data_IF_976717434443
#
_entry.id   IF_976717434443
#
_cell.length_a   1.000
_cell.length_b   1.000
_cell.length_c   1.000
_cell.angle_alpha   90.00
_cell.angle_beta   90.00
_cell.angle_gamma   90.00
#
_symmetry.space_group_name_H-M   'P 1'
#
loop_
_entity.id
_entity.type
_entity.pdbx_description
1 polymer ?
2 non-polymer ?
3 non-polymer ?
4 water ?
#
# COMPACT_ATOMS: atom_id res chain seq x y z
N UNK A 1 -3.93 -1.99 6.68
CA UNK A 1 -5.41 -1.86 6.85
C UNK A 1 -6.09 -3.11 7.41
N UNK A 2 -5.49 -4.30 7.26
CA UNK A 2 -5.98 -5.64 7.67
C UNK A 2 -4.81 -6.62 7.76
N UNK A 3 -5.02 -7.93 8.11
CA UNK A 3 -3.93 -8.87 8.46
C UNK A 3 -2.94 -9.23 7.32
N UNK A 4 -3.38 -9.06 6.08
CA UNK A 4 -2.52 -9.20 4.88
C UNK A 4 -1.49 -8.08 4.86
N UNK A 5 -1.95 -6.85 5.04
CA UNK A 5 -1.06 -5.67 5.10
C UNK A 5 -0.13 -5.76 6.32
N UNK A 6 -0.62 -6.30 7.43
CA UNK A 6 0.19 -6.57 8.66
C UNK A 6 1.41 -7.47 8.36
N UNK A 7 1.15 -8.59 7.73
CA UNK A 7 2.21 -9.58 7.39
C UNK A 7 3.18 -8.90 6.41
N UNK A 8 2.65 -8.24 5.37
CA UNK A 8 3.49 -7.57 4.35
C UNK A 8 4.41 -6.54 5.02
N UNK A 9 3.86 -5.71 5.90
CA UNK A 9 4.62 -4.66 6.61
C UNK A 9 5.75 -5.29 7.46
N UNK A 10 5.46 -6.38 8.12
CA UNK A 10 6.44 -7.09 8.97
C UNK A 10 7.62 -7.57 8.12
N UNK A 11 7.34 -8.07 6.93
CA UNK A 11 8.39 -8.51 5.97
C UNK A 11 9.18 -7.29 5.51
N UNK A 12 8.50 -6.20 5.11
CA UNK A 12 9.20 -5.00 4.60
C UNK A 12 10.11 -4.40 5.64
N UNK A 13 9.65 -4.33 6.90
CA UNK A 13 10.35 -3.55 7.96
C UNK A 13 11.65 -4.27 8.34
N UNK A 14 11.75 -5.57 8.16
CA UNK A 14 12.93 -6.30 8.67
C UNK A 14 13.70 -7.05 7.56
N UNK A 15 13.06 -7.38 6.43
CA UNK A 15 13.67 -8.30 5.44
C UNK A 15 13.84 -7.64 4.07
N UNK A 16 13.85 -6.30 3.95
CA UNK A 16 14.13 -5.64 2.64
C UNK A 16 15.26 -4.64 2.82
N UNK A 17 15.98 -4.46 1.70
CA UNK A 17 16.98 -3.38 1.52
C UNK A 17 16.67 -2.74 0.19
N UNK A 18 17.26 -1.59 -0.04
CA UNK A 18 17.20 -0.95 -1.39
C UNK A 18 18.50 -1.35 -2.09
N UNK A 19 18.39 -2.10 -3.19
CA UNK A 19 19.56 -2.47 -4.00
C UNK A 19 19.65 -1.57 -5.23
N UNK A 20 20.87 -1.12 -5.54
CA UNK A 20 21.11 -0.33 -6.78
C UNK A 20 22.20 -1.04 -7.60
N UNK A 21 21.90 -1.27 -8.87
CA UNK A 21 22.86 -1.78 -9.88
C UNK A 21 22.94 -0.69 -10.95
N UNK A 22 23.69 -0.95 -12.01
CA UNK A 22 23.79 -0.05 -13.19
C UNK A 22 22.47 -0.04 -13.96
N UNK A 23 21.58 -0.99 -13.67
CA UNK A 23 20.26 -1.13 -14.36
C UNK A 23 19.13 -0.52 -13.52
N UNK A 24 19.38 0.04 -12.33
CA UNK A 24 18.35 0.73 -11.57
C UNK A 24 18.37 0.46 -10.07
N UNK A 25 17.36 1.01 -9.37
CA UNK A 25 17.07 0.78 -7.95
C UNK A 25 15.96 -0.28 -7.87
N UNK A 26 16.14 -1.29 -7.02
CA UNK A 26 15.21 -2.42 -6.84
C UNK A 26 14.93 -2.62 -5.35
N UNK A 27 13.70 -3.00 -5.04
CA UNK A 27 13.35 -3.68 -3.78
C UNK A 27 14.13 -5.01 -3.80
N UNK A 28 14.80 -5.30 -2.69
CA UNK A 28 15.54 -6.57 -2.56
C UNK A 28 15.13 -7.24 -1.25
N UNK A 29 14.66 -8.48 -1.36
CA UNK A 29 14.24 -9.33 -0.23
C UNK A 29 15.46 -10.07 0.31
N UNK A 30 15.74 -9.89 1.61
CA UNK A 30 16.69 -10.74 2.37
C UNK A 30 15.98 -11.95 2.91
N UNK A 31 16.55 -13.15 2.72
CA UNK A 31 15.86 -14.44 3.04
C UNK A 31 16.44 -15.03 4.34
N UNK A 32 17.78 -15.07 4.47
CA UNK A 32 18.44 -15.59 5.69
C UNK A 32 19.92 -15.23 5.58
N UNK A 33 20.62 -15.23 6.73
CA UNK A 33 22.09 -14.96 6.76
C UNK A 33 22.31 -13.72 5.89
N UNK A 34 23.23 -13.76 4.91
CA UNK A 34 23.55 -12.57 4.06
C UNK A 34 23.02 -12.86 2.65
N UNK A 35 22.02 -13.74 2.54
CA UNK A 35 21.47 -14.20 1.24
C UNK A 35 20.18 -13.42 0.93
N UNK A 36 20.13 -12.81 -0.25
CA UNK A 36 18.97 -12.04 -0.74
C UNK A 36 18.63 -12.44 -2.16
N UNK A 37 17.50 -11.94 -2.66
CA UNK A 37 17.08 -12.19 -4.06
C UNK A 37 16.78 -10.87 -4.76
N UNK A 38 16.88 -10.92 -6.08
CA UNK A 38 16.62 -9.72 -6.93
C UNK A 38 16.26 -10.24 -8.31
N UNK A 39 15.45 -9.53 -9.13
CA UNK A 39 15.27 -9.98 -10.52
C UNK A 39 16.57 -10.05 -11.32
N UNK A 40 16.70 -11.11 -12.13
CA UNK A 40 17.93 -11.36 -12.92
C UNK A 40 18.22 -10.18 -13.86
N UNK A 41 17.19 -9.52 -14.38
CA UNK A 41 17.40 -8.33 -15.25
C UNK A 41 18.04 -7.14 -14.52
N UNK A 42 18.23 -7.17 -13.19
CA UNK A 42 19.06 -6.18 -12.45
C UNK A 42 20.53 -6.28 -12.84
N UNK A 43 21.00 -7.40 -13.44
CA UNK A 43 22.40 -7.59 -13.89
C UNK A 43 23.38 -7.33 -12.75
N UNK A 44 23.22 -8.07 -11.65
CA UNK A 44 24.13 -7.93 -10.47
C UNK A 44 25.55 -8.25 -10.92
N UNK A 45 26.51 -7.42 -10.51
CA UNK A 45 27.94 -7.62 -10.78
C UNK A 45 28.72 -7.92 -9.53
N UNK A 46 29.99 -7.50 -9.47
CA UNK A 46 30.93 -7.82 -8.39
C UNK A 46 30.67 -6.91 -7.19
N UNK A 47 30.08 -5.74 -7.46
CA UNK A 47 29.77 -4.67 -6.47
C UNK A 47 28.31 -4.24 -6.68
N UNK A 48 27.59 -4.03 -5.58
CA UNK A 48 26.19 -3.53 -5.61
C UNK A 48 26.08 -2.47 -4.48
N UNK A 49 25.13 -1.54 -4.58
CA UNK A 49 24.88 -0.57 -3.49
C UNK A 49 23.68 -1.09 -2.70
N UNK A 50 23.79 -1.17 -1.37
CA UNK A 50 22.75 -1.69 -0.46
C UNK A 50 22.44 -0.53 0.49
N UNK A 51 21.26 0.08 0.36
CA UNK A 51 20.93 1.29 1.18
C UNK A 51 22.04 2.31 0.99
N UNK A 52 22.48 2.53 -0.26
CA UNK A 52 23.48 3.52 -0.73
C UNK A 52 24.87 3.28 -0.14
N UNK A 53 25.18 2.06 0.27
CA UNK A 53 26.53 1.68 0.73
C UNK A 53 27.13 0.66 -0.22
N UNK A 54 28.34 0.94 -0.68
CA UNK A 54 29.11 0.04 -1.58
C UNK A 54 29.35 -1.29 -0.87
N UNK A 55 28.91 -2.39 -1.50
CA UNK A 55 28.92 -3.75 -0.91
C UNK A 55 29.47 -4.74 -1.95
N UNK A 56 30.44 -5.55 -1.55
CA UNK A 56 30.99 -6.63 -2.40
C UNK A 56 29.97 -7.75 -2.49
N UNK A 57 29.79 -8.28 -3.68
CA UNK A 57 28.95 -9.48 -3.92
C UNK A 57 29.83 -10.71 -3.78
N UNK A 58 29.57 -11.55 -2.79
CA UNK A 58 30.41 -12.76 -2.56
C UNK A 58 30.05 -13.85 -3.55
N UNK A 59 28.78 -13.91 -3.99
CA UNK A 59 28.27 -14.91 -4.94
C UNK A 59 26.97 -14.41 -5.55
N UNK A 60 26.70 -14.76 -6.80
CA UNK A 60 25.43 -14.41 -7.48
C UNK A 60 25.08 -15.56 -8.43
N UNK A 61 23.88 -16.09 -8.34
CA UNK A 61 23.49 -17.23 -9.17
C UNK A 61 22.12 -16.95 -9.79
N UNK A 62 22.11 -16.80 -11.12
CA UNK A 62 20.88 -16.62 -11.91
C UNK A 62 20.23 -17.98 -12.10
N UNK A 63 19.08 -18.17 -11.47
CA UNK A 63 18.45 -19.52 -11.41
C UNK A 63 17.78 -19.86 -12.75
N UNK A 64 17.85 -21.13 -13.14
CA UNK A 64 17.13 -21.67 -14.32
C UNK A 64 16.55 -23.01 -13.90
N UNK A 65 15.42 -23.40 -14.47
CA UNK A 65 14.88 -24.74 -14.15
C UNK A 65 15.68 -25.85 -14.86
N UNK A 66 15.27 -27.08 -14.66
CA UNK A 66 16.12 -28.22 -15.10
C UNK A 66 16.00 -28.42 -16.61
N UNK A 67 15.03 -27.77 -17.25
CA UNK A 67 14.93 -27.62 -18.74
C UNK A 67 15.84 -26.47 -19.24
N UNK A 68 16.64 -25.82 -18.36
CA UNK A 68 17.57 -24.73 -18.72
C UNK A 68 16.68 -23.57 -19.23
N UNK A 69 15.53 -23.33 -18.60
CA UNK A 69 14.68 -22.12 -18.85
C UNK A 69 14.88 -21.09 -17.73
N UNK A 70 14.98 -19.82 -18.09
CA UNK A 70 15.09 -18.68 -17.15
C UNK A 70 14.01 -18.81 -16.06
N UNK A 71 14.38 -18.56 -14.77
CA UNK A 71 13.37 -18.33 -13.70
C UNK A 71 13.31 -16.85 -13.25
N UNK A 72 14.22 -16.00 -13.69
CA UNK A 72 14.24 -14.54 -13.44
C UNK A 72 14.59 -14.21 -11.98
N UNK A 73 15.04 -15.20 -11.20
CA UNK A 73 15.51 -14.97 -9.81
C UNK A 73 17.04 -15.07 -9.83
N UNK A 74 17.70 -14.06 -9.27
CA UNK A 74 19.14 -14.15 -8.92
C UNK A 74 19.26 -14.19 -7.39
N UNK A 75 20.00 -15.16 -6.89
CA UNK A 75 20.29 -15.28 -5.44
C UNK A 75 21.64 -14.62 -5.26
N UNK A 76 21.70 -13.66 -4.33
CA UNK A 76 22.94 -12.87 -4.09
C UNK A 76 23.40 -13.10 -2.66
N UNK A 77 24.67 -13.43 -2.45
CA UNK A 77 25.26 -13.38 -1.10
C UNK A 77 26.05 -12.08 -0.98
N UNK A 78 25.73 -11.29 0.05
CA UNK A 78 26.26 -9.92 0.24
C UNK A 78 27.39 -9.94 1.29
N UNK A 79 28.46 -9.20 1.06
CA UNK A 79 29.52 -9.01 2.09
C UNK A 79 29.09 -7.91 3.07
N UNK A 80 28.05 -8.20 3.83
CA UNK A 80 27.40 -7.29 4.79
C UNK A 80 27.77 -7.72 6.22
N UNK A 81 27.79 -6.78 7.16
CA UNK A 81 28.20 -7.04 8.55
C UNK A 81 27.02 -7.47 9.42
N UNK A 82 25.89 -7.81 8.82
CA UNK A 82 24.66 -8.08 9.58
C UNK A 82 23.85 -9.12 8.82
N UNK A 83 23.22 -10.05 9.53
CA UNK A 83 22.34 -11.09 8.94
C UNK A 83 20.89 -10.59 8.88
N UNK A 84 20.16 -11.12 7.91
CA UNK A 84 18.69 -10.98 7.83
C UNK A 84 18.06 -11.93 8.85
N UNK A 85 16.92 -11.53 9.39
CA UNK A 85 15.98 -12.47 10.03
C UNK A 85 15.72 -13.64 9.08
N UNK A 86 15.78 -14.86 9.56
CA UNK A 86 15.53 -16.06 8.75
C UNK A 86 14.03 -16.19 8.51
N UNK A 87 13.60 -16.02 7.25
CA UNK A 87 12.16 -16.13 6.83
C UNK A 87 11.95 -17.33 5.92
N UNK A 88 12.86 -18.31 5.88
CA UNK A 88 12.69 -19.46 4.96
C UNK A 88 11.42 -20.24 5.30
N UNK A 89 10.98 -20.27 6.56
CA UNK A 89 9.76 -21.02 6.95
C UNK A 89 8.49 -20.37 6.41
N UNK A 90 8.54 -19.17 5.81
CA UNK A 90 7.38 -18.53 5.15
C UNK A 90 7.35 -18.78 3.64
N UNK A 91 8.32 -19.53 3.10
CA UNK A 91 8.36 -19.84 1.64
C UNK A 91 7.53 -21.10 1.37
N UNK A 92 6.74 -21.05 0.30
CA UNK A 92 6.01 -22.22 -0.19
C UNK A 92 6.96 -23.32 -0.65
N UNK A 93 6.50 -24.56 -0.52
CA UNK A 93 7.29 -25.77 -0.92
C UNK A 93 6.90 -26.24 -2.32
N UNK A 94 5.80 -25.74 -2.89
CA UNK A 94 5.36 -26.15 -4.25
C UNK A 94 4.74 -24.98 -5.01
N UNK A 95 4.64 -25.13 -6.33
CA UNK A 95 3.97 -24.15 -7.22
C UNK A 95 2.48 -24.18 -6.84
N UNK A 96 1.82 -23.04 -6.85
CA UNK A 96 0.42 -22.94 -6.38
C UNK A 96 -0.21 -21.64 -6.86
N UNK A 97 -1.53 -21.58 -6.76
CA UNK A 97 -2.34 -20.35 -6.89
C UNK A 97 -2.66 -19.84 -5.47
N UNK A 98 -2.98 -18.56 -5.34
CA UNK A 98 -3.19 -17.89 -4.04
C UNK A 98 -4.37 -16.93 -4.12
N UNK A 99 -5.04 -16.74 -2.97
CA UNK A 99 -5.99 -15.61 -2.83
C UNK A 99 -5.38 -14.44 -2.03
N UNK A 100 -5.84 -13.25 -2.39
CA UNK A 100 -5.78 -12.03 -1.56
C UNK A 100 -4.31 -11.70 -1.25
N UNK A 101 -3.51 -11.51 -2.30
CA UNK A 101 -2.07 -11.20 -2.13
C UNK A 101 -1.84 -9.68 -2.08
N UNK A 102 -0.72 -9.28 -1.50
CA UNK A 102 -0.24 -7.88 -1.42
C UNK A 102 1.13 -7.85 -2.10
N UNK A 103 1.33 -6.84 -2.94
CA UNK A 103 2.65 -6.47 -3.53
C UNK A 103 3.19 -5.26 -2.78
N UNK A 104 4.41 -5.36 -2.24
CA UNK A 104 5.02 -4.32 -1.40
C UNK A 104 6.36 -3.89 -1.98
N UNK A 105 6.57 -2.58 -2.07
CA UNK A 105 7.75 -1.96 -2.74
C UNK A 105 8.32 -0.94 -1.78
N UNK A 106 9.65 -0.84 -1.73
CA UNK A 106 10.30 0.22 -0.97
C UNK A 106 11.55 0.68 -1.73
N UNK A 107 11.44 1.83 -2.41
CA UNK A 107 12.57 2.45 -3.14
C UNK A 107 12.51 3.95 -2.86
N UNK A 108 13.52 4.70 -3.34
CA UNK A 108 13.47 6.21 -3.41
C UNK A 108 12.22 6.72 -4.15
N UNK A 109 11.82 6.07 -5.23
CA UNK A 109 10.68 6.50 -6.08
C UNK A 109 9.35 6.14 -5.38
N UNK A 110 9.30 4.97 -4.74
CA UNK A 110 8.04 4.42 -4.14
C UNK A 110 8.32 3.93 -2.71
N UNK A 111 8.45 4.84 -1.73
CA UNK A 111 8.62 4.49 -0.33
C UNK A 111 7.32 3.96 0.32
N UNK A 112 7.43 2.87 1.09
CA UNK A 112 6.30 2.39 1.92
C UNK A 112 5.05 2.17 1.05
N UNK A 113 5.21 1.55 -0.12
CA UNK A 113 4.10 1.29 -1.06
C UNK A 113 3.57 -0.13 -0.86
N UNK A 114 2.25 -0.28 -0.72
CA UNK A 114 1.55 -1.57 -0.55
C UNK A 114 0.38 -1.59 -1.52
N UNK A 115 0.16 -2.70 -2.21
CA UNK A 115 -0.93 -2.86 -3.23
C UNK A 115 -1.66 -4.16 -3.00
N UNK A 116 -3.00 -4.16 -2.73
CA UNK A 116 -3.80 -5.37 -2.72
C UNK A 116 -4.08 -5.79 -4.17
N UNK A 117 -3.43 -6.86 -4.61
CA UNK A 117 -3.50 -7.26 -6.06
C UNK A 117 -4.59 -8.30 -6.25
N UNK A 118 -5.14 -8.89 -5.19
CA UNK A 118 -6.20 -9.89 -5.29
C UNK A 118 -5.65 -11.26 -5.62
N UNK A 119 -6.39 -12.00 -6.44
CA UNK A 119 -6.10 -13.40 -6.79
C UNK A 119 -4.80 -13.51 -7.61
N UNK A 120 -3.98 -14.50 -7.26
CA UNK A 120 -2.71 -14.79 -7.97
C UNK A 120 -2.77 -16.18 -8.64
N UNK A 121 -2.62 -16.20 -9.97
CA UNK A 121 -2.70 -17.41 -10.82
C UNK A 121 -1.29 -18.00 -10.99
N UNK A 122 -1.16 -19.32 -10.89
CA UNK A 122 0.03 -20.03 -11.41
C UNK A 122 -0.06 -19.96 -12.92
N UNK A 123 0.55 -18.95 -13.50
CA UNK A 123 0.50 -18.64 -14.95
C UNK A 123 1.43 -19.59 -15.73
N UNK A 124 2.62 -19.84 -15.19
CA UNK A 124 3.62 -20.75 -15.76
C UNK A 124 4.53 -20.08 -16.74
N UNK A 125 4.36 -20.35 -18.05
CA UNK A 125 5.24 -19.80 -19.10
C UNK A 125 4.89 -18.32 -19.40
N UNK A 126 5.92 -17.48 -19.49
CA UNK A 126 5.79 -16.09 -19.95
C UNK A 126 6.99 -15.77 -20.82
N UNK A 127 6.74 -15.14 -21.96
CA UNK A 127 7.81 -14.50 -22.75
C UNK A 127 8.03 -13.11 -22.16
N UNK A 128 9.00 -13.01 -21.26
CA UNK A 128 9.30 -11.80 -20.46
C UNK A 128 10.40 -10.98 -21.14
N UNK A 129 10.04 -9.86 -21.78
CA UNK A 129 11.03 -9.03 -22.52
C UNK A 129 11.77 -9.84 -23.59
N UNK A 130 11.10 -10.78 -24.24
CA UNK A 130 11.73 -11.65 -25.26
C UNK A 130 12.35 -12.93 -24.70
N UNK A 131 12.41 -13.10 -23.37
CA UNK A 131 13.10 -14.23 -22.73
C UNK A 131 12.09 -15.25 -22.23
N UNK A 132 12.04 -16.50 -22.76
CA UNK A 132 11.15 -17.52 -22.23
C UNK A 132 11.44 -17.70 -20.72
N UNK A 133 10.39 -17.68 -19.92
CA UNK A 133 10.52 -17.68 -18.45
C UNK A 133 9.48 -18.66 -17.90
N UNK A 134 9.83 -19.41 -16.87
CA UNK A 134 8.90 -20.36 -16.21
C UNK A 134 8.55 -19.93 -14.78
N UNK A 135 7.60 -20.64 -14.18
CA UNK A 135 7.18 -20.44 -12.76
C UNK A 135 6.74 -19.00 -12.49
N UNK A 136 6.01 -18.40 -13.42
CA UNK A 136 5.45 -17.05 -13.27
C UNK A 136 4.09 -17.12 -12.58
N UNK A 137 3.91 -16.19 -11.64
CA UNK A 137 2.62 -15.87 -10.99
C UNK A 137 2.04 -14.62 -11.66
N UNK A 138 0.73 -14.57 -11.80
CA UNK A 138 0.07 -13.40 -12.46
C UNK A 138 -1.02 -12.82 -11.55
N UNK A 139 -1.09 -11.49 -11.54
CA UNK A 139 -2.15 -10.74 -10.80
C UNK A 139 -2.69 -9.69 -11.74
N UNK A 140 -3.99 -9.44 -11.64
CA UNK A 140 -4.71 -8.54 -12.58
C UNK A 140 -4.63 -7.16 -11.95
N UNK A 141 -3.43 -6.62 -11.87
CA UNK A 141 -3.16 -5.23 -11.41
C UNK A 141 -2.21 -4.56 -12.40
N UNK A 142 -2.48 -3.30 -12.82
CA UNK A 142 -1.64 -2.58 -13.78
C UNK A 142 -0.39 -1.97 -13.14
N UNK A 143 0.57 -2.88 -12.89
CA UNK A 143 1.89 -2.55 -12.31
C UNK A 143 2.69 -1.72 -13.33
N UNK A 144 3.60 -0.89 -12.81
CA UNK A 144 4.39 0.10 -13.58
C UNK A 144 5.88 -0.15 -13.35
N UNK A 145 6.72 0.54 -14.13
CA UNK A 145 8.18 0.62 -13.92
C UNK A 145 8.44 1.10 -12.48
N UNK A 146 9.47 0.55 -11.85
CA UNK A 146 9.87 0.89 -10.47
C UNK A 146 9.43 -0.10 -9.40
N UNK A 147 8.62 -1.12 -9.77
CA UNK A 147 8.04 -2.11 -8.84
C UNK A 147 8.83 -3.42 -8.84
N UNK A 148 9.78 -3.58 -9.76
CA UNK A 148 10.56 -4.85 -9.89
C UNK A 148 11.31 -5.10 -8.58
N UNK A 149 11.24 -6.34 -8.12
CA UNK A 149 11.84 -6.76 -6.85
C UNK A 149 10.80 -6.68 -5.74
N UNK A 150 9.64 -6.08 -6.01
CA UNK A 150 8.59 -5.92 -5.00
C UNK A 150 8.22 -7.28 -4.44
N UNK A 151 7.86 -7.35 -3.16
CA UNK A 151 7.59 -8.64 -2.51
C UNK A 151 6.12 -8.97 -2.63
N UNK A 152 5.81 -10.19 -3.07
CA UNK A 152 4.40 -10.67 -3.11
C UNK A 152 4.18 -11.60 -1.92
N UNK A 153 3.17 -11.29 -1.08
CA UNK A 153 2.85 -12.06 0.14
C UNK A 153 1.36 -12.39 0.19
N UNK A 154 1.05 -13.45 0.91
CA UNK A 154 -0.26 -13.65 1.54
C UNK A 154 -0.03 -13.65 3.06
N UNK A 155 -1.09 -13.75 3.86
CA UNK A 155 -0.90 -13.99 5.32
C UNK A 155 -0.06 -15.26 5.49
N UNK A 156 1.11 -15.10 6.04
CA UNK A 156 1.96 -16.19 6.49
C UNK A 156 2.80 -16.74 5.38
N UNK A 157 2.69 -16.26 4.12
CA UNK A 157 3.60 -16.76 3.05
C UNK A 157 4.21 -15.64 2.20
N UNK A 158 5.51 -15.78 1.93
CA UNK A 158 6.25 -14.93 0.96
C UNK A 158 6.38 -15.75 -0.33
N UNK A 159 5.65 -15.35 -1.40
CA UNK A 159 5.36 -16.30 -2.52
C UNK A 159 6.15 -15.91 -3.78
N UNK A 160 6.66 -14.68 -3.91
CA UNK A 160 7.32 -14.30 -5.19
C UNK A 160 7.89 -12.89 -5.14
N UNK A 161 8.60 -12.51 -6.20
CA UNK A 161 9.12 -11.14 -6.39
C UNK A 161 8.70 -10.64 -7.79
N UNK A 162 8.17 -9.43 -7.85
CA UNK A 162 7.67 -8.77 -9.08
C UNK A 162 8.80 -8.67 -10.11
N UNK A 163 8.54 -9.08 -11.37
CA UNK A 163 9.59 -9.07 -12.43
C UNK A 163 9.06 -8.38 -13.70
N UNK A 164 7.77 -8.06 -13.80
CA UNK A 164 7.28 -7.41 -15.04
C UNK A 164 5.79 -7.19 -15.11
N UNK A 165 5.32 -6.67 -16.24
CA UNK A 165 3.91 -6.32 -16.44
C UNK A 165 3.62 -6.12 -17.91
N UNK A 166 2.35 -6.18 -18.32
CA UNK A 166 1.95 -5.90 -19.73
C UNK A 166 1.02 -4.67 -19.81
N UNK A 167 0.95 -3.86 -18.75
CA UNK A 167 0.10 -2.67 -18.68
C UNK A 167 -1.25 -2.94 -18.00
N UNK A 168 -1.77 -4.17 -18.06
CA UNK A 168 -3.03 -4.61 -17.38
C UNK A 168 -2.77 -5.65 -16.28
N UNK A 169 -1.80 -6.54 -16.51
CA UNK A 169 -1.38 -7.61 -15.56
C UNK A 169 0.05 -7.34 -15.06
N UNK A 170 0.31 -7.87 -13.86
CA UNK A 170 1.66 -7.93 -13.27
C UNK A 170 2.10 -9.36 -13.13
N UNK A 171 3.40 -9.56 -13.15
CA UNK A 171 4.00 -10.92 -13.13
C UNK A 171 5.12 -10.99 -12.06
N UNK A 172 5.10 -12.07 -11.29
CA UNK A 172 6.14 -12.31 -10.28
C UNK A 172 6.80 -13.67 -10.55
N UNK A 173 8.07 -13.80 -10.22
CA UNK A 173 8.79 -15.10 -10.20
C UNK A 173 8.52 -15.77 -8.85
N UNK A 174 8.13 -17.04 -8.88
CA UNK A 174 7.91 -17.82 -7.63
C UNK A 174 9.16 -17.82 -6.77
N UNK A 175 8.94 -17.80 -5.47
CA UNK A 175 9.97 -18.22 -4.49
C UNK A 175 9.54 -19.57 -3.93
N UNK A 176 10.46 -20.51 -3.95
CA UNK A 176 10.28 -21.85 -3.42
C UNK A 176 11.32 -22.12 -2.33
N UNK A 177 10.89 -22.82 -1.28
CA UNK A 177 11.78 -23.22 -0.17
C UNK A 177 13.06 -23.90 -0.71
N UNK A 178 12.93 -24.72 -1.75
CA UNK A 178 14.07 -25.55 -2.27
C UNK A 178 15.18 -24.68 -2.88
N UNK A 179 14.92 -23.41 -3.20
CA UNK A 179 15.97 -22.53 -3.73
C UNK A 179 17.03 -22.18 -2.64
N UNK A 180 16.71 -22.34 -1.36
CA UNK A 180 17.47 -21.75 -0.20
C UNK A 180 17.80 -22.80 0.87
N UNK A 181 17.87 -24.05 0.45
CA UNK A 181 18.42 -25.15 1.29
C UNK A 181 19.94 -24.99 1.31
N UNK A 182 20.55 -25.10 2.49
CA UNK A 182 22.01 -24.92 2.74
C UNK A 182 22.54 -26.11 3.55
N UNK B 2 7.85 10.95 -7.23
CA UNK B 2 6.99 11.75 -8.17
C UNK B 2 6.06 12.69 -7.41
N UNK B 3 5.40 13.64 -8.12
CA UNK B 3 4.54 14.63 -7.48
C UNK B 3 3.42 13.97 -6.64
N UNK B 4 2.83 12.88 -7.15
CA UNK B 4 1.73 12.14 -6.49
C UNK B 4 2.11 11.63 -5.10
N UNK B 5 3.22 10.88 -5.00
CA UNK B 5 3.71 10.34 -3.69
C UNK B 5 4.24 11.47 -2.81
N UNK B 6 4.93 12.47 -3.36
CA UNK B 6 5.34 13.69 -2.61
C UNK B 6 4.09 14.33 -1.97
N UNK B 7 3.03 14.50 -2.76
CA UNK B 7 1.79 15.16 -2.29
C UNK B 7 1.16 14.31 -1.15
N UNK B 8 1.02 13.01 -1.37
CA UNK B 8 0.40 12.11 -0.37
C UNK B 8 1.23 12.18 0.93
N UNK B 9 2.57 12.13 0.82
CA UNK B 9 3.45 12.18 2.02
C UNK B 9 3.33 13.53 2.72
N UNK B 10 3.20 14.65 1.99
CA UNK B 10 3.10 16.02 2.53
C UNK B 10 1.80 16.16 3.35
N UNK B 11 0.71 15.59 2.83
CA UNK B 11 -0.60 15.59 3.55
C UNK B 11 -0.54 14.65 4.77
N UNK B 12 0.07 13.48 4.61
CA UNK B 12 0.27 12.49 5.71
C UNK B 12 1.02 13.19 6.87
N UNK B 13 2.18 13.76 6.57
CA UNK B 13 3.11 14.29 7.58
C UNK B 13 2.51 15.43 8.41
N UNK B 14 1.85 16.39 7.78
CA UNK B 14 1.38 17.62 8.48
C UNK B 14 -0.12 17.56 8.86
N UNK B 15 -0.93 16.80 8.12
CA UNK B 15 -2.41 16.88 8.26
C UNK B 15 -3.08 15.57 8.67
N UNK B 16 -2.37 14.49 9.00
CA UNK B 16 -2.99 13.19 9.36
C UNK B 16 -2.59 12.87 10.80
N UNK B 17 -3.58 12.59 11.67
CA UNK B 17 -3.35 12.18 13.07
C UNK B 17 -4.03 10.84 13.28
N UNK B 18 -3.70 10.14 14.36
CA UNK B 18 -4.36 8.88 14.77
C UNK B 18 -5.49 9.22 15.74
N UNK B 19 -6.74 8.94 15.36
CA UNK B 19 -7.91 9.20 16.22
C UNK B 19 -8.35 7.87 16.84
N UNK B 20 -8.67 7.84 18.12
CA UNK B 20 -9.15 6.61 18.78
C UNK B 20 -10.48 6.93 19.50
N UNK B 21 -11.53 6.28 19.03
CA UNK B 21 -12.89 6.32 19.61
C UNK B 21 -13.09 5.02 20.41
N UNK B 22 -14.29 4.86 20.96
CA UNK B 22 -14.72 3.61 21.63
C UNK B 22 -14.52 2.44 20.68
N UNK B 23 -14.57 2.67 19.36
CA UNK B 23 -14.48 1.59 18.35
C UNK B 23 -13.03 1.23 17.98
N UNK B 24 -12.06 2.05 18.33
CA UNK B 24 -10.63 1.82 18.05
C UNK B 24 -10.06 2.93 17.18
N UNK B 25 -9.05 2.60 16.36
CA UNK B 25 -8.20 3.65 15.76
C UNK B 25 -8.63 3.88 14.31
N UNK B 26 -8.59 5.17 13.96
CA UNK B 26 -8.95 5.66 12.62
C UNK B 26 -7.91 6.68 12.16
N UNK B 27 -7.57 6.61 10.87
CA UNK B 27 -6.80 7.68 10.20
C UNK B 27 -7.68 8.95 10.16
N UNK B 28 -7.23 10.02 10.75
CA UNK B 28 -8.04 11.27 10.80
C UNK B 28 -7.31 12.35 9.98
N UNK B 29 -8.06 13.08 9.15
CA UNK B 29 -7.53 14.24 8.41
C UNK B 29 -7.92 15.55 9.12
N UNK B 30 -6.90 16.31 9.52
CA UNK B 30 -7.08 17.71 9.92
C UNK B 30 -7.13 18.64 8.73
N UNK B 31 -8.13 19.51 8.68
CA UNK B 31 -8.41 20.33 7.47
C UNK B 31 -7.96 21.79 7.66
N UNK B 32 -8.29 22.39 8.78
CA UNK B 32 -7.89 23.77 9.16
C UNK B 32 -8.18 24.00 10.65
N UNK B 33 -7.53 24.98 11.28
CA UNK B 33 -7.87 25.35 12.69
C UNK B 33 -7.85 24.06 13.53
N UNK B 34 -8.93 23.79 14.27
CA UNK B 34 -9.04 22.51 15.05
C UNK B 34 -10.16 21.65 14.46
N UNK B 35 -10.38 21.76 13.15
CA UNK B 35 -11.45 21.05 12.41
C UNK B 35 -10.84 19.87 11.67
N UNK B 36 -11.37 18.66 11.91
CA UNK B 36 -10.91 17.42 11.27
C UNK B 36 -12.12 16.60 10.80
N UNK B 37 -11.85 15.58 10.02
CA UNK B 37 -12.90 14.65 9.52
C UNK B 37 -12.52 13.22 9.81
N UNK B 38 -13.56 12.42 9.99
CA UNK B 38 -13.44 10.99 10.33
C UNK B 38 -14.69 10.31 9.79
N UNK B 39 -14.67 9.02 9.40
CA UNK B 39 -15.91 8.34 9.01
C UNK B 39 -16.97 8.36 10.10
N UNK B 40 -18.23 8.49 9.70
CA UNK B 40 -19.34 8.55 10.68
C UNK B 40 -19.39 7.23 11.48
N UNK B 41 -19.05 6.09 10.87
CA UNK B 41 -19.06 4.79 11.59
C UNK B 41 -18.06 4.75 12.75
N UNK B 42 -17.14 5.72 12.90
CA UNK B 42 -16.21 5.78 14.07
C UNK B 42 -16.96 6.07 15.38
N UNK B 43 -18.17 6.57 15.30
CA UNK B 43 -19.03 6.81 16.51
C UNK B 43 -18.28 7.74 17.49
N UNK B 44 -17.93 8.91 17.00
CA UNK B 44 -17.27 9.96 17.81
C UNK B 44 -18.19 10.34 18.99
N UNK B 45 -17.60 10.38 20.18
CA UNK B 45 -18.30 10.74 21.43
C UNK B 45 -17.92 12.12 21.91
N UNK B 46 -17.99 12.33 23.21
CA UNK B 46 -17.65 13.63 23.86
C UNK B 46 -16.14 13.80 23.95
N UNK B 47 -15.44 12.67 23.97
CA UNK B 47 -13.96 12.59 24.18
C UNK B 47 -13.39 11.66 23.10
N UNK B 48 -12.21 12.02 22.61
CA UNK B 48 -11.48 11.22 21.61
C UNK B 48 -9.99 11.28 21.97
N UNK B 49 -9.23 10.25 21.58
CA UNK B 49 -7.75 10.26 21.66
C UNK B 49 -7.16 10.69 20.31
N UNK B 50 -6.28 11.68 20.35
CA UNK B 50 -5.55 12.24 19.16
C UNK B 50 -4.07 12.01 19.45
N UNK B 51 -3.44 11.09 18.70
CA UNK B 51 -2.05 10.63 18.94
C UNK B 51 -1.87 10.25 20.41
N UNK B 52 -2.86 9.55 20.97
CA UNK B 52 -2.87 8.94 22.33
C UNK B 52 -3.08 10.00 23.42
N UNK B 53 -3.45 11.24 23.06
CA UNK B 53 -3.80 12.33 24.00
C UNK B 53 -5.34 12.42 24.12
N UNK B 54 -5.88 12.19 25.31
CA UNK B 54 -7.32 12.45 25.63
C UNK B 54 -7.68 13.89 25.24
N UNK B 55 -8.70 14.07 24.36
CA UNK B 55 -9.06 15.39 23.76
C UNK B 55 -10.58 15.58 23.79
N UNK B 56 -11.07 16.70 24.32
CA UNK B 56 -12.51 16.98 24.30
C UNK B 56 -12.91 17.24 22.85
N UNK B 57 -13.98 16.58 22.41
CA UNK B 57 -14.66 16.97 21.12
C UNK B 57 -15.69 18.08 21.40
N UNK B 58 -15.43 19.29 20.94
CA UNK B 58 -16.32 20.44 21.21
C UNK B 58 -17.60 20.32 20.38
N UNK B 59 -17.51 19.76 19.18
CA UNK B 59 -18.62 19.70 18.20
C UNK B 59 -18.38 18.52 17.28
N UNK B 60 -19.44 17.79 16.95
CA UNK B 60 -19.43 16.70 15.94
C UNK B 60 -20.67 16.84 15.08
N UNK B 61 -20.48 16.86 13.77
CA UNK B 61 -21.57 16.91 12.78
C UNK B 61 -21.46 15.68 11.86
N UNK B 62 -22.48 14.82 11.89
CA UNK B 62 -22.62 13.68 10.96
C UNK B 62 -23.25 14.23 9.67
N UNK B 63 -22.46 14.47 8.64
CA UNK B 63 -22.92 15.26 7.48
C UNK B 63 -24.00 14.50 6.68
N UNK B 64 -24.98 15.28 6.22
CA UNK B 64 -26.04 14.85 5.28
C UNK B 64 -26.21 15.92 4.22
N UNK B 65 -26.64 15.55 3.02
CA UNK B 65 -26.80 16.53 1.91
C UNK B 65 -28.22 17.11 1.93
N UNK B 66 -28.54 17.92 0.95
CA UNK B 66 -29.84 18.66 0.92
C UNK B 66 -30.99 17.75 0.51
N UNK B 67 -30.74 16.50 0.10
CA UNK B 67 -31.77 15.45 -0.03
C UNK B 67 -32.02 14.74 1.32
N UNK B 68 -31.32 15.17 2.37
CA UNK B 68 -31.37 14.56 3.73
C UNK B 68 -30.86 13.13 3.63
N UNK B 69 -29.76 12.93 2.91
CA UNK B 69 -29.11 11.62 2.74
C UNK B 69 -27.72 11.65 3.41
N UNK B 70 -27.40 10.56 4.10
CA UNK B 70 -26.07 10.35 4.73
C UNK B 70 -24.95 10.61 3.71
N UNK B 71 -23.85 11.24 4.17
CA UNK B 71 -22.57 11.34 3.42
C UNK B 71 -21.43 10.53 4.07
N UNK B 72 -21.63 9.99 5.27
CA UNK B 72 -20.69 9.12 6.02
C UNK B 72 -19.42 9.89 6.45
N UNK B 73 -19.44 11.21 6.44
CA UNK B 73 -18.32 12.09 6.95
C UNK B 73 -18.84 12.70 8.22
N UNK B 74 -18.06 12.65 9.29
CA UNK B 74 -18.31 13.45 10.49
C UNK B 74 -17.24 14.52 10.61
N UNK B 75 -17.66 15.78 10.71
CA UNK B 75 -16.76 16.92 10.94
C UNK B 75 -16.64 17.11 12.46
N UNK B 76 -15.43 17.18 13.01
CA UNK B 76 -15.22 17.38 14.47
C UNK B 76 -14.44 18.69 14.69
N UNK B 77 -14.76 19.37 15.81
CA UNK B 77 -14.00 20.54 16.34
C UNK B 77 -13.34 20.08 17.63
N UNK B 78 -12.01 20.09 17.66
CA UNK B 78 -11.22 19.48 18.75
C UNK B 78 -10.77 20.58 19.73
N UNK B 79 -10.82 20.31 21.03
CA UNK B 79 -10.22 21.14 22.11
C UNK B 79 -8.72 20.82 22.24
N UNK B 80 -7.87 21.38 21.36
CA UNK B 80 -6.40 21.22 21.39
C UNK B 80 -5.71 22.50 20.92
N UNK B 81 -4.50 22.72 21.45
CA UNK B 81 -3.71 23.96 21.20
C UNK B 81 -3.27 24.02 19.73
N UNK B 82 -2.79 22.89 19.20
CA UNK B 82 -2.23 22.78 17.83
C UNK B 82 -3.32 23.14 16.82
N UNK B 83 -2.96 23.97 15.86
CA UNK B 83 -3.81 24.30 14.70
C UNK B 83 -3.34 23.44 13.51
N UNK B 84 -4.25 22.90 12.72
CA UNK B 84 -3.90 22.14 11.50
C UNK B 84 -3.52 23.11 10.37
N UNK B 85 -2.48 22.77 9.60
CA UNK B 85 -2.10 23.49 8.36
C UNK B 85 -3.33 23.54 7.44
N UNK B 86 -3.79 24.75 7.05
CA UNK B 86 -5.00 24.89 6.19
C UNK B 86 -4.74 24.20 4.85
N UNK B 87 -5.59 23.24 4.46
CA UNK B 87 -5.53 22.52 3.16
C UNK B 87 -6.85 22.66 2.39
N UNK B 88 -7.67 23.64 2.77
CA UNK B 88 -9.00 23.78 2.10
C UNK B 88 -8.83 24.08 0.61
N UNK B 89 -7.73 24.76 0.22
CA UNK B 89 -7.46 25.05 -1.21
C UNK B 89 -7.14 23.80 -2.02
N UNK B 90 -6.93 22.63 -1.37
CA UNK B 90 -6.71 21.35 -2.08
C UNK B 90 -7.97 20.50 -2.20
N UNK B 91 -9.11 21.01 -1.73
CA UNK B 91 -10.39 20.23 -1.76
C UNK B 91 -11.09 20.54 -3.08
N UNK B 92 -11.59 19.51 -3.78
CA UNK B 92 -12.39 19.72 -4.99
C UNK B 92 -13.64 20.58 -4.73
N UNK B 93 -13.98 21.42 -5.71
CA UNK B 93 -15.21 22.25 -5.64
C UNK B 93 -16.44 21.44 -6.05
N UNK B 94 -16.27 20.47 -6.95
CA UNK B 94 -17.38 19.66 -7.51
C UNK B 94 -17.05 18.18 -7.46
N UNK B 95 -18.07 17.35 -7.64
CA UNK B 95 -17.97 15.88 -7.77
C UNK B 95 -17.23 15.57 -9.06
N UNK B 96 -16.37 14.54 -9.07
CA UNK B 96 -15.53 14.25 -10.24
C UNK B 96 -14.99 12.82 -10.19
N UNK B 97 -14.49 12.34 -11.32
CA UNK B 97 -13.70 11.08 -11.47
C UNK B 97 -12.23 11.49 -11.44
N UNK B 98 -11.33 10.58 -11.05
CA UNK B 98 -9.89 10.87 -10.90
C UNK B 98 -9.04 9.67 -11.34
N UNK B 99 -7.77 9.95 -11.65
CA UNK B 99 -6.78 8.93 -12.06
C UNK B 99 -5.61 8.95 -11.08
N UNK B 100 -4.91 7.82 -10.94
CA UNK B 100 -3.63 7.71 -10.19
C UNK B 100 -3.82 8.22 -8.75
N UNK B 101 -4.84 7.72 -8.06
CA UNK B 101 -5.12 8.07 -6.65
C UNK B 101 -4.23 7.24 -5.71
N UNK B 102 -3.94 7.81 -4.54
CA UNK B 102 -3.17 7.13 -3.47
C UNK B 102 -4.02 7.20 -2.20
N UNK B 103 -4.14 6.07 -1.52
CA UNK B 103 -4.84 5.96 -0.23
C UNK B 103 -3.74 5.86 0.82
N UNK B 104 -3.77 6.75 1.81
CA UNK B 104 -2.71 6.90 2.84
C UNK B 104 -3.27 6.57 4.23
N UNK B 105 -2.75 5.48 4.80
CA UNK B 105 -3.20 4.88 6.10
C UNK B 105 -2.20 5.29 7.17
N UNK B 106 -2.71 5.71 8.31
CA UNK B 106 -1.84 6.08 9.44
C UNK B 106 -2.54 5.71 10.76
N UNK B 107 -2.09 4.61 11.38
CA UNK B 107 -2.56 4.17 12.72
C UNK B 107 -1.35 3.65 13.52
N UNK B 108 -1.56 3.27 14.77
CA UNK B 108 -0.45 2.68 15.59
C UNK B 108 0.05 1.39 14.94
N UNK B 109 -0.83 0.62 14.33
CA UNK B 109 -0.52 -0.69 13.67
C UNK B 109 0.11 -0.47 12.29
N UNK B 110 -0.31 0.58 11.57
CA UNK B 110 0.06 0.87 10.15
C UNK B 110 0.56 2.32 10.07
N UNK B 111 1.80 2.61 10.53
CA UNK B 111 2.26 4.00 10.68
C UNK B 111 2.45 4.83 9.40
N UNK B 112 3.00 4.30 8.32
CA UNK B 112 3.27 5.19 7.14
C UNK B 112 2.98 4.41 5.87
N UNK B 113 1.71 4.10 5.60
CA UNK B 113 1.40 3.11 4.53
C UNK B 113 0.69 3.79 3.33
N UNK B 114 1.20 3.66 2.12
CA UNK B 114 0.68 4.28 0.86
C UNK B 114 0.21 3.19 -0.10
N UNK B 115 -1.09 3.24 -0.45
CA UNK B 115 -1.74 2.24 -1.33
C UNK B 115 -2.18 2.92 -2.61
N UNK B 116 -1.48 2.73 -3.74
CA UNK B 116 -1.90 3.29 -5.02
C UNK B 116 -3.15 2.57 -5.53
N UNK B 117 -4.28 3.23 -5.49
CA UNK B 117 -5.57 2.58 -5.83
C UNK B 117 -5.89 2.78 -7.31
N UNK B 118 -5.28 3.79 -7.95
CA UNK B 118 -5.42 4.04 -9.40
C UNK B 118 -6.69 4.78 -9.73
N UNK B 119 -7.52 4.17 -10.57
CA UNK B 119 -8.68 4.87 -11.17
C UNK B 119 -9.78 4.97 -10.12
N UNK B 120 -10.29 6.17 -9.93
CA UNK B 120 -11.39 6.49 -8.98
C UNK B 120 -12.60 6.99 -9.77
N UNK B 121 -13.73 6.33 -9.58
CA UNK B 121 -15.03 6.68 -10.23
C UNK B 121 -15.94 7.44 -9.26
N UNK B 122 -16.63 8.47 -9.73
CA UNK B 122 -17.85 9.03 -9.10
C UNK B 122 -18.96 7.96 -9.18
N UNK B 123 -19.09 7.16 -8.14
CA UNK B 123 -19.98 5.96 -8.07
C UNK B 123 -21.37 6.47 -7.65
N UNK B 124 -21.41 7.44 -6.74
CA UNK B 124 -22.61 8.13 -6.26
C UNK B 124 -23.29 7.37 -5.13
N UNK B 125 -24.45 6.74 -5.42
CA UNK B 125 -25.31 6.13 -4.40
C UNK B 125 -24.76 4.76 -4.00
N UNK B 126 -24.71 4.48 -2.69
CA UNK B 126 -24.33 3.20 -2.10
C UNK B 126 -25.20 2.95 -0.87
N UNK B 127 -25.74 1.76 -0.78
CA UNK B 127 -26.34 1.29 0.48
C UNK B 127 -25.20 0.77 1.35
N UNK B 128 -24.74 1.58 2.29
CA UNK B 128 -23.55 1.26 3.11
C UNK B 128 -23.98 0.76 4.49
N UNK B 129 -23.87 -0.57 4.72
CA UNK B 129 -24.30 -1.19 5.99
C UNK B 129 -25.78 -0.97 6.28
N UNK B 130 -26.61 -0.87 5.23
CA UNK B 130 -28.05 -0.65 5.33
C UNK B 130 -28.45 0.81 5.30
N UNK B 131 -27.49 1.75 5.29
CA UNK B 131 -27.79 3.20 5.21
C UNK B 131 -27.56 3.74 3.80
N UNK B 132 -28.59 4.33 3.16
CA UNK B 132 -28.46 5.01 1.88
C UNK B 132 -27.45 6.17 2.01
N UNK B 133 -26.45 6.17 1.13
CA UNK B 133 -25.29 7.11 1.18
C UNK B 133 -25.06 7.69 -0.20
N UNK B 134 -24.74 8.99 -0.23
CA UNK B 134 -24.41 9.70 -1.48
C UNK B 134 -22.90 10.03 -1.57
N UNK B 135 -22.51 10.48 -2.76
CA UNK B 135 -21.18 11.06 -3.08
C UNK B 135 -20.08 10.06 -2.73
N UNK B 136 -20.29 8.81 -3.07
CA UNK B 136 -19.27 7.74 -2.92
C UNK B 136 -18.34 7.74 -4.14
N UNK B 137 -17.03 7.70 -3.85
CA UNK B 137 -15.96 7.37 -4.83
C UNK B 137 -15.63 5.89 -4.73
N UNK B 138 -15.38 5.22 -5.86
CA UNK B 138 -15.09 3.77 -5.90
C UNK B 138 -13.75 3.53 -6.60
N UNK B 139 -12.97 2.60 -6.06
CA UNK B 139 -11.71 2.11 -6.66
C UNK B 139 -11.65 0.61 -6.46
N UNK B 140 -10.86 -0.06 -7.30
CA UNK B 140 -10.59 -1.49 -7.08
C UNK B 140 -9.93 -1.65 -5.72
N UNK B 141 -10.30 -2.68 -4.97
CA UNK B 141 -9.74 -2.96 -3.62
C UNK B 141 -10.07 -4.39 -3.27
N UNK B 142 -9.38 -5.37 -3.90
CA UNK B 142 -9.74 -6.79 -3.84
C UNK B 142 -9.24 -7.49 -2.57
N UNK B 143 -9.66 -6.94 -1.44
CA UNK B 143 -9.26 -7.32 -0.09
C UNK B 143 -10.40 -6.90 0.85
N UNK B 144 -10.49 -7.59 1.98
CA UNK B 144 -11.39 -7.20 3.10
C UNK B 144 -10.49 -6.45 4.11
N UNK B 145 -10.53 -5.10 4.06
CA UNK B 145 -9.79 -4.18 4.97
C UNK B 145 -10.60 -3.93 6.25
N UNK B 146 -9.94 -3.51 7.33
CA UNK B 146 -10.60 -3.12 8.58
C UNK B 146 -11.21 -1.73 8.47
N UNK B 147 -11.62 -1.20 9.61
CA UNK B 147 -12.38 0.07 9.71
C UNK B 147 -11.49 1.32 9.61
N UNK B 148 -10.17 1.23 9.76
CA UNK B 148 -9.32 2.38 10.12
C UNK B 148 -9.35 3.46 9.02
N UNK B 149 -9.59 3.05 7.79
CA UNK B 149 -9.65 3.98 6.63
C UNK B 149 -8.35 4.72 6.34
N UNK B 150 -8.45 5.91 5.73
CA UNK B 150 -7.28 6.60 5.17
C UNK B 150 -7.68 7.70 4.23
N UNK B 151 -6.70 8.49 3.82
CA UNK B 151 -6.95 9.72 3.05
C UNK B 151 -6.67 9.43 1.59
N UNK B 152 -7.56 9.84 0.70
CA UNK B 152 -7.38 9.61 -0.77
C UNK B 152 -6.95 10.92 -1.43
N UNK B 153 -5.80 10.87 -2.11
CA UNK B 153 -5.20 12.05 -2.80
C UNK B 153 -4.89 11.72 -4.25
N UNK B 154 -4.87 12.77 -5.05
CA UNK B 154 -4.27 12.78 -6.42
C UNK B 154 -3.12 13.78 -6.38
N UNK B 155 -2.44 13.99 -7.50
CA UNK B 155 -1.57 15.18 -7.60
C UNK B 155 -2.49 16.41 -7.41
N UNK B 156 -2.21 17.15 -6.36
CA UNK B 156 -2.76 18.48 -6.09
C UNK B 156 -4.09 18.49 -5.40
N UNK B 157 -4.75 17.34 -5.15
CA UNK B 157 -6.08 17.36 -4.51
C UNK B 157 -6.19 16.32 -3.38
N UNK B 158 -6.93 16.73 -2.36
CA UNK B 158 -7.39 15.80 -1.29
C UNK B 158 -8.88 15.49 -1.57
N UNK B 159 -9.17 14.29 -2.07
CA UNK B 159 -10.49 14.04 -2.73
C UNK B 159 -11.46 13.28 -1.83
N UNK B 160 -11.02 12.57 -0.78
CA UNK B 160 -11.98 11.78 0.01
C UNK B 160 -11.29 11.05 1.14
N UNK B 161 -12.09 10.40 1.97
CA UNK B 161 -11.60 9.51 3.06
C UNK B 161 -12.29 8.16 2.90
N UNK B 162 -11.52 7.08 3.07
CA UNK B 162 -12.00 5.69 2.91
C UNK B 162 -13.05 5.35 3.97
N UNK B 163 -14.22 4.89 3.55
CA UNK B 163 -15.33 4.59 4.50
C UNK B 163 -15.79 3.12 4.47
N UNK B 164 -15.41 2.31 3.48
CA UNK B 164 -15.87 0.90 3.45
C UNK B 164 -15.42 0.14 2.22
N UNK B 165 -15.96 -1.06 2.02
CA UNK B 165 -15.59 -1.91 0.86
C UNK B 165 -16.43 -3.16 0.82
N UNK B 166 -16.41 -3.90 -0.30
CA UNK B 166 -17.25 -5.14 -0.44
C UNK B 166 -16.36 -6.35 -0.77
N UNK B 167 -15.03 -6.27 -0.58
CA UNK B 167 -14.05 -7.35 -0.89
C UNK B 167 -13.50 -7.31 -2.30
N UNK B 168 -14.16 -6.59 -3.21
CA UNK B 168 -13.75 -6.36 -4.61
C UNK B 168 -13.47 -4.87 -4.80
N UNK B 169 -14.34 -4.01 -4.24
CA UNK B 169 -14.23 -2.55 -4.42
C UNK B 169 -14.06 -1.88 -3.06
N UNK B 170 -13.40 -0.73 -3.07
CA UNK B 170 -13.20 0.19 -1.95
C UNK B 170 -14.00 1.46 -2.20
N UNK B 171 -14.51 2.05 -1.12
CA UNK B 171 -15.42 3.23 -1.17
C UNK B 171 -14.89 4.33 -0.28
N UNK B 172 -14.86 5.53 -0.80
CA UNK B 172 -14.47 6.74 -0.08
C UNK B 172 -15.62 7.74 -0.15
N UNK B 173 -15.81 8.50 0.91
CA UNK B 173 -16.70 9.68 0.94
C UNK B 173 -15.97 10.88 0.35
N UNK B 174 -16.61 11.59 -0.58
CA UNK B 174 -16.01 12.76 -1.21
C UNK B 174 -15.78 13.84 -0.15
N UNK B 175 -14.67 14.59 -0.26
CA UNK B 175 -14.50 15.87 0.43
C UNK B 175 -14.70 16.98 -0.60
N UNK B 176 -15.54 17.94 -0.24
CA UNK B 176 -15.82 19.12 -1.09
C UNK B 176 -15.49 20.38 -0.31
N UNK B 177 -15.04 21.39 -1.06
CA UNK B 177 -14.63 22.68 -0.47
C UNK B 177 -15.80 23.28 0.33
N UNK B 178 -17.01 23.09 -0.18
CA UNK B 178 -18.22 23.72 0.42
C UNK B 178 -18.53 23.15 1.81
N UNK B 179 -17.94 22.02 2.20
CA UNK B 179 -18.24 21.47 3.54
C UNK B 179 -17.62 22.28 4.69
N UNK B 180 -16.63 23.14 4.35
CA UNK B 180 -15.71 23.81 5.30
C UNK B 180 -15.74 25.34 5.14
N UNK B 181 -16.48 25.86 4.18
CA UNK B 181 -16.72 27.33 4.05
C UNK B 181 -17.61 27.81 5.20
X LIG C 1 2.35 6.04 -9.40
X LIG C 1 1.33 3.86 -9.33
X LIG C 1 0.22 3.16 -9.81
X LIG C 1 0.32 1.81 -10.12
X LIG C 1 1.50 1.14 -9.95
X LIG C 1 2.60 1.81 -9.45
X LIG C 1 0.12 5.82 -8.59
X LIG C 1 1.15 7.96 -8.65
X LIG C 1 1.20 9.24 -8.18
X LIG C 1 0.08 7.14 -8.37
X LIG C 1 1.26 5.33 -9.10
X LIG C 1 2.28 7.36 -9.17
X LIG C 1 2.52 3.16 -9.14
X LIG D 1 -16.92 23.15 9.28
X LIG D 1 -17.14 23.32 10.78
X LIG D 1 -15.75 24.39 8.81
X LIG D 1 -18.35 23.85 8.48
#
# INVERSE_FOLDING_TARGET
>A
MGPGFDFAQAIMKKNTVIARTEKGEFTMLGVYDRVAVIPTHASVGEIIYINDVETRVLDACALRDLTDTNLEITIVKLDRNQKFRDIRHFLPRCEDDYNDAVLSVHTSKFPNMYIPVGQVTNYGFLNLGGTPTHRILMYNFPTRAGQCGGVVTTTGKVIGIHVGGNGAQGFAAMLLHSYFTD
>B
MGPGFDFAQAIMKKNTVIARTEKGEFTMLGVYDRVAVIPTHASVGEIIYINDVETRVLDACALRDLTDTNLEITIVKLDRNQKFRDIRHFLPRCEDDYNDAVLSVHTSKFPNMYIPVGQVTNYGFLNLGGTPTHRILMYNFPTRAGQCGGVVTTTGKVIGIHVGGNGAQGFAAMLLHSYFTD
>C hetero
1 T63 N1 C4 C5 C6 C7 C8 N C O C1 C2 C3 C9
>D hetero
1 DMS S O C1 C2
#
